data_IF_423624081939
#
_entry.id   IF_423624081939
#
_cell.length_a   1.000
_cell.length_b   1.000
_cell.length_c   1.000
_cell.angle_alpha   90.00
_cell.angle_beta   90.00
_cell.angle_gamma   90.00
#
_symmetry.space_group_name_H-M   'P 1'
#
loop_
_entity.id
_entity.type
_entity.pdbx_description
1 polymer ?
#
# COMPACT_ATOMS: atom_id res chain seq x y z
N UNK A 1 12.75 -11.10 -4.23
CA UNK A 1 11.33 -10.88 -4.35
C UNK A 1 11.20 -9.62 -2.81
N UNK A 2 10.78 -8.41 -3.49
CA UNK A 2 10.93 -7.39 -2.14
C UNK A 2 9.97 -7.67 -0.66
N UNK A 3 10.70 -7.98 0.01
CA UNK A 3 9.29 -7.77 1.46
C UNK A 3 10.28 -7.35 2.61
N UNK A 4 9.43 -6.39 2.75
CA UNK A 4 9.24 -5.57 4.33
C UNK A 4 8.08 -6.21 5.60
N UNK A 5 9.21 -5.87 6.46
CA UNK A 5 8.02 -5.98 7.76
C UNK A 5 7.20 -4.98 7.80
N UNK A 6 5.76 -5.03 7.65
CA UNK A 6 4.39 -3.87 8.60
C UNK A 6 5.23 -3.50 9.39
N UNK A 7 5.18 -2.06 9.40
CA UNK A 7 5.34 -0.14 9.77
C UNK A 7 7.02 -0.56 9.44
N UNK A 8 7.83 -1.57 8.76
CA UNK A 8 9.03 -0.87 8.31
C UNK A 8 9.32 0.23 7.71
N UNK A 9 10.27 1.40 7.36
CA UNK A 9 10.68 2.09 6.44
C UNK A 9 10.78 2.04 5.07
N UNK A 10 10.43 1.87 4.53
CA UNK A 10 10.36 2.38 2.76
C UNK A 10 11.38 3.38 2.19
N UNK A 11 12.45 3.02 2.01
CA UNK A 11 13.49 3.89 1.60
C UNK A 11 13.27 4.43 0.38
N UNK A 12 13.02 5.91 0.49
CA UNK A 12 12.76 6.32 -0.91
C UNK A 12 13.95 7.58 -0.81
N UNK A 13 14.40 8.22 -2.15
CA UNK A 13 15.29 9.16 -2.23
C UNK A 13 14.93 10.46 -1.61
N UNK A 14 13.87 10.93 -1.49
CA UNK A 14 13.31 11.92 -1.12
C UNK A 14 13.20 12.06 0.22
N UNK A 15 14.19 12.58 1.21
CA UNK A 15 14.22 12.40 2.91
C UNK A 15 12.92 13.23 3.48
N UNK A 16 12.09 14.00 2.79
CA UNK A 16 10.94 14.50 3.66
C UNK A 16 9.47 13.62 3.68
N UNK A 17 9.48 12.67 3.20
CA UNK A 17 8.45 11.76 3.20
C UNK A 17 8.26 10.08 3.88
N UNK A 18 7.88 10.26 4.55
CA UNK A 18 7.80 9.12 5.54
C UNK A 18 7.25 8.06 5.26
N UNK A 19 7.61 6.63 4.04
CA UNK A 19 6.87 5.30 3.60
C UNK A 19 7.02 4.70 5.05
N UNK A 20 5.96 3.58 5.00
CA UNK A 20 6.01 2.70 5.89
C UNK A 20 5.32 1.51 4.93
N UNK A 21 5.76 0.39 4.55
CA UNK A 21 5.55 -0.53 4.26
C UNK A 21 4.22 -1.47 5.22
N UNK A 22 3.40 -2.18 4.49
CA UNK A 22 2.04 -2.86 4.77
C UNK A 22 2.01 -3.77 3.73
N UNK A 23 1.96 -5.15 4.29
CA UNK A 23 1.40 -6.43 3.26
C UNK A 23 2.10 -6.84 2.34
N UNK A 24 3.64 -6.29 2.85
CA UNK A 24 4.86 -7.03 1.61
C UNK A 24 5.51 -8.44 1.93
N UNK A 25 4.10 -9.28 2.41
CA UNK A 25 4.61 -10.74 3.22
C UNK A 25 5.25 -11.72 2.02
N UNK A 26 5.54 -12.46 2.55
CA UNK A 26 6.36 -13.35 1.51
C UNK A 26 6.40 -15.18 2.38
N UNK A 27 6.50 -16.33 2.12
CA UNK A 27 6.37 -17.64 2.31
C UNK A 27 7.13 -17.50 3.88
N UNK A 28 8.56 -17.06 4.11
CA UNK A 28 9.12 -17.01 4.59
C UNK A 28 9.49 -16.60 5.96
N UNK A 29 8.13 -15.64 6.13
CA UNK A 29 7.74 -14.21 7.06
C UNK A 29 6.65 -14.86 7.58
N UNK A 30 6.93 -14.52 9.10
CA UNK A 30 5.58 -14.58 10.50
C UNK A 30 5.23 -13.28 10.21
N UNK A 31 3.95 -13.64 10.22
CA UNK A 31 3.21 -12.32 9.98
C UNK A 31 1.79 -12.34 10.54
N UNK A 32 0.72 -11.48 11.23
CA UNK A 32 -0.40 -11.55 12.01
C UNK A 32 -1.41 -12.33 11.52
N UNK A 33 -2.15 -13.32 11.68
CA UNK A 33 -3.26 -13.75 11.15
C UNK A 33 -4.55 -13.66 12.17
N UNK A 34 -5.67 -13.75 11.43
CA UNK A 34 -6.78 -13.44 11.85
C UNK A 34 -8.19 -12.67 11.30
N UNK A 35 -9.23 -12.77 12.06
CA UNK A 35 -10.46 -11.64 10.96
C UNK A 35 -10.36 -10.26 11.23
N UNK A 36 -10.60 -9.54 10.28
CA UNK A 36 -10.70 -8.09 10.32
C UNK A 36 -12.40 -7.95 10.38
N UNK A 37 -12.28 -6.67 10.53
CA UNK A 37 -13.39 -5.90 10.49
C UNK A 37 -14.20 -5.73 9.01
N UNK A 38 -15.34 -6.33 8.70
CA UNK A 38 -16.21 -5.89 7.29
C UNK A 38 -16.19 -4.58 6.66
N UNK A 39 -16.24 -3.59 7.59
CA UNK A 39 -16.23 -2.26 7.00
C UNK A 39 -14.86 -2.01 6.77
N UNK A 40 -13.78 -2.47 7.38
CA UNK A 40 -12.15 -2.20 7.16
C UNK A 40 -12.30 -2.57 5.39
N UNK A 41 -12.50 -4.17 5.53
CA UNK A 41 -12.16 -4.51 4.20
C UNK A 41 -12.90 -4.04 2.96
N UNK A 42 -14.71 -3.32 3.14
CA UNK A 42 -14.70 -3.23 2.26
C UNK A 42 -13.92 -1.69 1.73
N UNK A 43 -14.22 -1.18 2.98
CA UNK A 43 -13.47 0.17 2.38
C UNK A 43 -11.73 -0.10 1.66
N UNK A 44 -10.91 -1.49 2.20
CA UNK A 44 -9.60 -1.16 1.64
C UNK A 44 -10.05 -1.60 -0.02
N UNK A 45 -11.33 -2.90 -0.56
CA UNK A 45 -11.51 -3.10 -1.58
C UNK A 45 -11.90 -1.61 -2.50
N UNK A 46 -12.41 -0.91 -1.93
CA UNK A 46 -13.22 0.17 -2.38
C UNK A 46 -11.83 0.98 -3.14
N UNK A 47 -10.38 1.54 -2.79
CA UNK A 47 -9.37 1.72 -2.70
C UNK A 47 -8.44 1.03 -3.82
N UNK A 48 -8.55 -0.35 -3.46
CA UNK A 48 -7.91 -1.30 -4.39
C UNK A 48 -8.34 -1.48 -6.19
N UNK A 49 -9.86 -1.02 -6.40
CA UNK A 49 -10.79 -0.81 -7.59
C UNK A 49 -10.17 0.27 -8.38
N UNK A 50 -9.74 1.53 -7.85
CA UNK A 50 -9.17 2.82 -8.33
C UNK A 50 -8.02 3.67 -7.73
N UNK A 51 -7.15 2.97 -7.70
CA UNK A 51 -6.25 3.20 -6.83
C UNK A 51 -5.29 4.60 -7.45
N UNK A 52 -5.08 5.55 -6.62
CA UNK A 52 -3.93 6.13 -7.04
C UNK A 52 -2.88 5.64 -7.61
N UNK A 53 -2.23 5.35 -8.60
CA UNK A 53 -1.16 4.61 -9.22
C UNK A 53 -0.01 5.96 -9.99
N UNK A 54 0.61 6.64 -9.39
CA UNK A 54 1.72 7.49 -9.99
C UNK A 54 2.90 7.41 -10.83
N UNK A 55 3.08 5.99 -10.69
CA UNK A 55 3.99 4.82 -11.28
C UNK A 55 3.20 3.59 -12.12
N UNK A 56 3.28 3.94 -13.37
CA UNK A 56 3.08 2.89 -14.23
C UNK A 56 3.36 1.21 -14.54
N UNK A 57 4.38 1.52 -13.92
CA UNK A 57 5.19 0.40 -13.60
C UNK A 57 5.55 0.09 -12.23
N UNK A 58 4.65 0.07 -11.32
CA UNK A 58 4.70 -0.71 -9.76
C UNK A 58 4.44 -2.45 -10.48
N UNK A 59 5.54 -2.83 -9.61
CA UNK A 59 5.68 -3.95 -10.17
C UNK A 59 4.64 -5.30 -10.09
N UNK A 60 4.51 -6.09 -10.86
CA UNK A 60 4.14 -6.88 -10.50
C UNK A 60 4.61 -8.09 -9.61
N UNK A 61 3.78 -8.60 -8.59
CA UNK A 61 4.19 -9.35 -7.65
C UNK A 61 3.16 -11.08 -7.94
N UNK A 62 3.71 -11.64 -7.83
CA UNK A 62 3.16 -13.00 -7.86
C UNK A 62 2.65 -13.74 -5.98
N UNK A 63 2.11 -13.89 -5.64
CA UNK A 63 1.50 -14.28 -4.35
C UNK A 63 2.12 -15.92 -4.44
N UNK A 64 3.22 -15.82 -3.28
CA UNK A 64 3.93 -17.25 -3.30
C UNK A 64 3.70 -17.90 -1.51
N UNK A 65 2.36 -17.04 -0.87
CA UNK A 65 2.11 -17.95 -0.21
C UNK A 65 0.38 -18.83 -0.12
N UNK A 66 0.09 -18.59 -1.53
CA UNK A 66 -0.72 -19.67 -2.30
C UNK A 66 -0.22 -20.94 -2.20
N UNK A 67 -1.20 -21.63 -1.80
CA UNK A 67 -0.84 -23.32 -2.01
C UNK A 67 -0.36 -23.63 -3.35
N UNK A 68 -1.10 -23.43 -4.49
CA UNK A 68 -0.93 -23.70 -5.97
C UNK A 68 0.00 -22.45 -6.42
N UNK A 69 -1.09 -22.06 -7.77
CA UNK A 69 -0.50 -21.16 -8.76
C UNK A 69 -1.10 -19.70 -8.13
N UNK A 70 -0.01 -19.28 -7.70
CA UNK A 70 -0.07 -17.26 -7.18
C UNK A 70 -0.51 -16.47 -7.95
N UNK A 71 -2.04 -15.85 -7.26
CA UNK A 71 -2.65 -14.63 -8.10
C UNK A 71 -1.31 -14.13 -8.28
N UNK A 72 -1.25 -13.23 -9.70
CA UNK A 72 -0.93 -12.03 -10.11
C UNK A 72 -1.02 -10.77 -9.76
N UNK A 73 -0.74 -10.11 -8.79
CA UNK A 73 -0.93 -8.74 -7.85
C UNK A 73 -0.28 -7.83 -8.83
N UNK A 74 -1.03 -6.66 -8.86
CA UNK A 74 -0.27 -5.27 -9.77
C UNK A 74 -0.32 -4.24 -8.80
N UNK A 75 0.52 -3.63 -8.79
CA UNK A 75 1.04 -1.93 -8.08
C UNK A 75 0.38 -1.89 -7.08
N UNK A 76 0.41 -0.78 -6.38
CA UNK A 76 0.54 -0.21 -4.45
C UNK A 76 -0.49 0.37 -4.35
N UNK A 77 -1.00 0.64 -3.07
CA UNK A 77 -1.98 1.61 -2.71
C UNK A 77 -0.96 2.72 -1.93
N UNK A 78 -1.19 3.47 -2.10
CA UNK A 78 -0.71 4.63 -1.04
C UNK A 78 -1.61 5.82 -0.47
N UNK A 79 -1.87 5.12 0.79
CA UNK A 79 -2.35 5.55 2.42
C UNK A 79 -1.78 6.56 3.42
N UNK A 80 -2.57 7.88 3.47
CA UNK A 80 -1.98 8.78 3.64
C UNK A 80 -2.60 9.00 5.53
N UNK A 81 -1.74 8.97 6.34
CA UNK A 81 -2.04 9.29 7.68
C UNK A 81 -1.33 9.47 8.53
N UNK A 82 -1.32 10.28 9.86
CA UNK A 82 -1.09 10.45 10.87
C UNK A 82 1.07 10.73 10.76
N UNK A 83 0.84 11.91 9.25
CA UNK A 83 2.14 12.28 8.69
C UNK A 83 3.13 11.34 8.55
N UNK A 84 2.82 10.27 8.13
CA UNK A 84 3.01 9.30 7.31
C UNK A 84 2.38 8.94 5.92
N UNK A 85 2.69 7.76 5.25
CA UNK A 85 1.85 7.20 3.83
C UNK A 85 2.17 5.89 4.12
N UNK A 86 1.31 5.01 4.23
CA UNK A 86 1.39 3.44 4.37
C UNK A 86 1.83 3.41 2.81
N UNK A 87 2.29 2.40 2.51
CA UNK A 87 3.00 1.57 1.37
C UNK A 87 2.27 0.42 1.37
N UNK A 88 1.21 -0.15 0.52
CA UNK A 88 0.82 -1.68 0.12
C UNK A 88 0.47 -2.08 -0.81
N UNK A 89 0.96 -3.37 -1.45
CA UNK A 89 0.64 -3.61 -2.40
C UNK A 89 -0.53 -3.94 -2.98
N UNK A 90 -1.26 -4.11 -3.92
CA UNK A 90 -2.56 -3.95 -4.63
C UNK A 90 -3.19 -5.31 -3.72
N UNK A 91 -2.39 -6.19 -3.61
CA UNK A 91 -2.74 -7.38 -3.15
C UNK A 91 -3.23 -7.77 -1.96
N UNK A 92 -2.62 -6.70 -0.39
CA UNK A 92 -2.67 -6.45 0.23
C UNK A 92 -4.59 -7.54 0.71
N UNK A 93 -5.42 -7.07 -0.26
CA UNK A 93 -6.41 -7.43 -0.29
C UNK A 93 -6.94 -8.98 -0.06
N UNK A 94 -5.98 -9.86 -1.37
CA UNK A 94 -5.75 -11.09 -1.37
C UNK A 94 -5.06 -11.73 -0.07
N UNK A 95 -4.15 -10.78 0.52
CA UNK A 95 -3.38 -11.35 1.58
C UNK A 95 -4.04 -11.54 2.51
N UNK A 96 -5.10 -10.65 3.18
CA UNK A 96 -6.56 -10.77 4.08
C UNK A 96 -7.33 -11.93 3.61
N UNK A 97 -8.05 -12.25 2.36
CA UNK A 97 -8.97 -12.56 2.55
C UNK A 97 -8.37 -14.56 2.05
N UNK A 98 -7.51 -14.23 1.69
CA UNK A 98 -6.95 -15.91 1.16
C UNK A 98 -5.95 -16.35 2.32
N UNK A 99 -4.98 -15.58 3.56
CA UNK A 99 -4.18 -16.22 3.68
C UNK A 99 -4.11 -15.30 5.49
N UNK A 100 -5.43 -15.00 6.46
CA UNK A 100 -5.93 -14.23 7.06
C UNK A 100 -4.71 -13.44 7.63
N UNK A 101 -4.52 -12.60 6.38
CA UNK A 101 -3.45 -11.43 7.23
C UNK A 101 -4.46 -10.46 8.38
N UNK A 102 -3.37 -10.25 9.04
CA UNK A 102 -4.29 -9.35 9.70
C UNK A 102 -2.94 -8.05 10.11
N UNK A 103 -3.66 -6.88 9.33
CA UNK A 103 -2.58 -5.59 8.72
C UNK A 103 -2.59 -5.01 10.59
N UNK A 104 -1.66 -3.82 10.52
CA UNK A 104 -1.57 -3.17 11.61
C UNK A 104 -3.11 -2.85 11.79
N UNK A 105 -3.30 -2.36 13.47
CA UNK A 105 -4.10 -1.56 13.41
C UNK A 105 -4.03 -0.27 12.71
N UNK A 106 -2.68 0.67 12.77
CA UNK A 106 -2.86 1.75 12.18
C UNK A 106 -3.12 1.85 11.21
N UNK A 107 -2.54 1.38 10.13
CA UNK A 107 -2.99 1.04 8.82
C UNK A 107 -4.59 1.00 8.78
N UNK A 108 -4.94 0.03 9.65
CA UNK A 108 -6.56 -0.32 9.65
C UNK A 108 -7.37 1.12 9.41
N UNK A 109 -6.67 1.68 10.61
CA UNK A 109 -7.30 3.00 10.80
C UNK A 109 -6.78 4.43 9.51
N UNK A 110 -6.07 4.20 9.15
CA UNK A 110 -5.69 5.28 8.06
C UNK A 110 -6.23 4.51 6.63
N UNK A 111 -6.54 3.35 6.29
CA UNK A 111 -7.55 2.66 5.27
C UNK A 111 -8.81 3.19 5.78
N UNK A 112 -9.73 3.17 6.97
CA UNK A 112 -10.89 3.76 7.40
C UNK A 112 -11.28 5.65 7.07
N UNK A 113 -10.33 6.06 7.36
CA UNK A 113 -10.29 7.63 6.93
C UNK A 113 -9.75 7.85 5.84
N UNK A 114 -9.34 6.86 4.87
CA UNK A 114 -8.88 7.58 3.60
C UNK A 114 -9.92 7.87 2.63
N UNK A 115 -10.02 8.58 2.09
CA UNK A 115 -10.70 9.67 0.97
C UNK A 115 -10.57 8.57 -0.44
N UNK A 116 -11.32 8.33 -1.03
CA UNK A 116 -11.39 8.04 -2.49
C UNK A 116 -10.63 8.37 -3.03
N UNK A 117 -9.40 7.43 -3.47
CA UNK A 117 -8.25 7.91 -4.21
C UNK A 117 -8.15 9.16 -5.13
N UNK A 118 -9.20 9.10 -5.90
CA UNK A 118 -9.44 10.23 -7.29
C UNK A 118 -10.46 11.81 -7.05
N UNK A 119 -9.68 11.33 -5.25
CA UNK A 119 -10.99 12.84 -5.40
C UNK A 119 -9.79 14.05 -4.92
N UNK A 120 -9.94 15.15 -4.64
CA UNK A 120 -9.55 16.28 -4.41
C UNK A 120 -8.53 16.21 -3.08
N UNK A 121 -10.04 15.60 -2.34
CA UNK A 121 -9.77 15.49 -0.92
C UNK A 121 -8.46 14.25 -0.33
N UNK A 122 -8.41 13.37 -0.70
CA UNK A 122 -7.32 12.36 -1.15
C UNK A 122 -5.97 13.17 -1.32
N UNK A 123 -5.78 13.84 -2.50
CA UNK A 123 -4.60 14.45 -2.60
C UNK A 123 -4.05 15.93 -2.01
N UNK A 124 -5.18 16.41 -1.06
CA UNK A 124 -4.98 17.40 -0.23
C UNK A 124 -4.08 16.54 1.30
N UNK A 125 -5.22 15.24 1.50
CA UNK A 125 -4.65 14.33 2.96
C UNK A 125 -3.07 13.92 2.24
N UNK A 126 -3.27 13.42 1.00
CA UNK A 126 -1.81 13.04 0.96
C UNK A 126 -0.89 13.83 0.88
N UNK A 127 -0.91 15.26 0.55
CA UNK A 127 0.20 16.72 0.57
C UNK A 127 0.77 17.11 2.15
N UNK A 128 -0.82 16.64 3.00
CA UNK A 128 -0.82 16.91 4.60
C UNK A 128 0.12 15.81 5.23
N UNK A 129 0.59 14.74 4.72
CA UNK A 129 1.23 13.78 5.00
C UNK A 129 2.41 13.38 3.98
N UNK A 130 3.16 14.49 3.88
CA UNK A 130 4.42 14.42 3.62
C UNK A 130 4.38 13.95 1.73
N UNK A 131 3.67 13.87 1.36
CA UNK A 131 3.38 13.44 -0.17
C UNK A 131 3.51 14.50 -0.66
N UNK A 132 4.51 15.50 -0.73
CA UNK A 132 4.60 16.41 -1.82
C UNK A 132 6.07 15.82 -2.40
N UNK A 133 6.99 15.11 -1.67
CA UNK A 133 8.28 13.80 -2.38
C UNK A 133 7.66 13.23 -3.63
N UNK A 134 6.60 12.82 -3.31
CA UNK A 134 5.83 11.71 -4.39
C UNK A 134 5.44 12.67 -5.31
N UNK A 135 4.65 13.97 -5.32
CA UNK A 135 3.85 14.60 -6.45
C UNK A 135 4.77 15.00 -7.06
N UNK A 136 6.21 15.45 -6.28
CA UNK A 136 7.45 15.82 -7.15
C UNK A 136 8.23 14.55 -8.02
N UNK A 137 8.23 14.03 -7.84
CA UNK A 137 9.53 12.47 -8.19
C UNK A 137 8.41 12.02 -9.86
N UNK A 138 7.08 12.60 -9.49
CA UNK A 138 5.82 12.53 -10.93
C UNK A 138 5.94 13.42 -12.19
N UNK A 139 6.66 14.44 -11.82
CA UNK A 139 6.73 15.74 -12.91
C UNK A 139 7.80 16.10 -14.02
N UNK A 140 8.93 14.96 -13.01
CA UNK A 140 10.38 14.93 -13.97
C UNK A 140 10.10 13.83 -15.13
N UNK A 141 10.49 14.05 -16.05
CA UNK A 141 10.39 12.87 -17.16
C UNK A 141 11.43 12.05 -16.98
N UNK A 142 11.04 10.73 -16.55
CA UNK A 142 12.59 10.18 -16.83
C UNK A 142 13.33 10.09 -17.36
N UNK A 143 14.67 10.85 -17.36
CA UNK A 143 15.98 10.93 -18.04
C UNK A 143 15.91 9.59 -18.44
N UNK A 144 16.61 9.20 -19.27
CA UNK A 144 16.93 7.89 -20.21
C UNK A 144 18.31 8.13 -19.58
N UNK A 145 18.82 6.54 -18.60
CA UNK A 145 20.70 6.35 -18.87
C UNK A 145 20.64 5.68 -20.08
#
# INVERSE_FOLDING_TARGET
MVHFRDLERHTTPCDDTVLLSVGWLGRDMEYPTGEVAPNFYEKLRELCRNPWQPFATAGFHICDLCQYDGVSLKGQLYVPDQDCIYVAPAGVAHYIAAHWYNPPAAFVQAVLNCPPMQTMDYKKKLLANGGRGLTRAFKEPSQPK
#
